data_IF_200589137163
#
_entry.id   IF_200589137163
#
_cell.length_a   1.000
_cell.length_b   1.000
_cell.length_c   1.000
_cell.angle_alpha   90.00
_cell.angle_beta   90.00
_cell.angle_gamma   90.00
#
_symmetry.space_group_name_H-M   'P 1'
#
loop_
_entity.id
_entity.type
_entity.pdbx_description
1 polymer ?
#
# COMPACT_ATOMS: atom_id res chain seq x y z
N UNK A 1 19.53 9.40 -10.78
CA UNK A 1 18.82 8.09 -12.07
C UNK A 1 17.41 7.98 -11.26
N UNK A 2 16.74 9.05 -12.06
CA UNK A 2 15.38 8.33 -11.60
C UNK A 2 15.05 6.96 -12.49
N UNK A 3 14.56 5.89 -12.00
CA UNK A 3 14.36 4.86 -12.29
C UNK A 3 12.93 4.68 -12.51
N UNK A 4 11.98 4.48 -13.87
CA UNK A 4 10.65 3.97 -13.66
C UNK A 4 10.08 3.15 -12.47
N UNK A 5 8.95 3.49 -11.89
CA UNK A 5 8.56 2.73 -10.53
C UNK A 5 8.54 1.56 -10.89
N UNK A 6 7.84 1.09 -12.26
CA UNK A 6 7.45 -0.32 -13.00
C UNK A 6 9.02 -0.65 -13.16
N UNK A 7 10.25 -0.13 -13.58
CA UNK A 7 11.34 -1.14 -13.29
C UNK A 7 11.50 -1.32 -12.11
N UNK A 8 11.77 -0.95 -11.11
CA UNK A 8 12.17 -1.10 -9.52
C UNK A 8 11.23 -2.24 -9.41
N UNK A 9 9.41 -2.06 -9.52
CA UNK A 9 9.09 -3.15 -8.88
C UNK A 9 9.13 -4.55 -9.91
N UNK A 10 9.30 -4.29 -11.03
CA UNK A 10 10.20 -5.56 -11.79
C UNK A 10 10.98 -6.46 -11.34
N UNK A 11 12.33 -5.79 -10.12
CA UNK A 11 13.37 -5.64 -9.43
C UNK A 11 12.56 -6.61 -8.69
N UNK A 12 12.12 -5.95 -7.56
CA UNK A 12 11.39 -6.39 -6.52
C UNK A 12 10.57 -7.84 -6.87
N UNK A 13 10.10 -7.54 -7.89
CA UNK A 13 9.02 -8.76 -8.25
C UNK A 13 10.39 -10.65 -8.51
N UNK A 14 11.70 -10.35 -9.44
CA UNK A 14 12.50 -10.98 -9.39
C UNK A 14 13.14 -11.41 -7.83
N UNK A 15 13.68 -10.20 -7.17
CA UNK A 15 14.26 -10.62 -6.00
C UNK A 15 13.49 -11.46 -5.48
N UNK A 16 11.47 -11.09 -5.23
CA UNK A 16 10.92 -11.91 -4.39
C UNK A 16 11.07 -13.19 -4.47
N UNK A 17 10.83 -13.79 -6.01
CA UNK A 17 10.75 -14.89 -6.59
C UNK A 17 11.80 -15.72 -6.34
N UNK A 18 13.28 -14.98 -6.37
CA UNK A 18 14.16 -15.87 -5.50
C UNK A 18 14.08 -16.36 -4.16
N UNK A 19 13.71 -15.65 -3.43
CA UNK A 19 13.66 -15.60 -2.14
C UNK A 19 12.05 -16.73 -1.65
N UNK A 20 11.89 -17.62 -2.45
CA UNK A 20 10.74 -18.74 -1.82
C UNK A 20 10.87 -19.86 -0.79
N UNK A 21 11.94 -19.49 -0.30
CA UNK A 21 12.03 -19.80 1.42
C UNK A 21 11.47 -18.79 2.63
N UNK A 22 11.43 -17.71 1.97
CA UNK A 22 10.91 -17.17 3.13
C UNK A 22 9.73 -16.07 3.23
N UNK A 23 9.00 -16.10 1.74
CA UNK A 23 8.38 -15.07 0.95
C UNK A 23 7.81 -15.96 0.28
N UNK A 24 6.32 -15.42 0.60
CA UNK A 24 4.76 -15.58 -0.31
C UNK A 24 4.99 -14.36 -1.54
N UNK A 25 4.90 -14.66 -3.02
CA UNK A 25 4.92 -13.71 -3.70
C UNK A 25 3.34 -13.93 -4.27
N UNK A 26 2.40 -13.16 -4.66
CA UNK A 26 1.14 -13.27 -5.26
C UNK A 26 0.92 -12.57 -6.59
N UNK A 27 1.42 -13.11 -7.85
CA UNK A 27 1.63 -12.01 -9.24
C UNK A 27 0.32 -11.39 -9.32
N UNK A 28 -0.73 -11.61 -9.54
CA UNK A 28 -2.10 -11.53 -9.28
C UNK A 28 -2.63 -10.55 -8.56
N UNK A 29 -2.15 -10.36 -7.21
CA UNK A 29 -2.37 -9.33 -6.03
C UNK A 29 -1.22 -8.14 -5.94
N UNK A 30 -0.09 -8.57 -6.89
CA UNK A 30 1.60 -8.01 -6.61
C UNK A 30 1.88 -7.69 -5.24
N UNK A 31 1.68 -8.72 -4.48
CA UNK A 31 1.71 -8.68 -2.83
C UNK A 31 2.65 -9.47 -2.74
N UNK A 32 3.35 -9.37 -1.83
CA UNK A 32 4.39 -9.46 -0.77
C UNK A 32 4.20 -10.27 1.04
N UNK A 33 4.41 -11.63 1.11
CA UNK A 33 3.66 -12.30 2.64
C UNK A 33 4.98 -12.58 2.85
N UNK A 34 5.28 -12.83 4.45
CA UNK A 34 6.21 -13.85 5.00
C UNK A 34 5.73 -14.88 4.85
N UNK A 35 6.75 -16.15 4.23
CA UNK A 35 5.82 -17.55 4.80
C UNK A 35 5.63 -17.93 6.04
N UNK A 36 6.57 -17.85 6.89
CA UNK A 36 6.57 -18.16 8.43
C UNK A 36 5.61 -16.71 9.03
N UNK A 37 4.25 -16.93 9.71
CA UNK A 37 4.20 -16.07 10.60
C UNK A 37 5.16 -15.60 11.67
N UNK A 38 5.01 -14.34 12.03
CA UNK A 38 5.77 -13.74 13.41
C UNK A 38 5.57 -14.58 14.72
N UNK A 39 6.59 -15.01 15.29
CA UNK A 39 6.74 -15.57 17.02
C UNK A 39 5.53 -14.76 17.65
N UNK A 40 4.86 -15.61 18.27
CA UNK A 40 3.94 -14.75 19.14
C UNK A 40 4.39 -14.10 20.31
N UNK A 41 5.50 -13.94 20.64
CA UNK A 41 6.18 -13.28 21.44
C UNK A 41 6.85 -11.77 20.59
N UNK A 42 7.02 -11.93 19.66
CA UNK A 42 7.37 -10.63 18.69
C UNK A 42 5.89 -9.84 18.69
N UNK A 43 4.97 -10.36 18.33
CA UNK A 43 3.55 -9.79 18.26
C UNK A 43 3.22 -9.27 19.76
N UNK A 44 3.23 -9.88 20.65
CA UNK A 44 2.64 -9.30 22.00
C UNK A 44 3.81 -8.46 22.93
N UNK A 45 4.83 -8.18 22.02
CA UNK A 45 5.62 -7.09 22.37
C UNK A 45 5.72 -6.02 21.84
N UNK A 46 4.61 -5.91 20.71
CA UNK A 46 4.68 -4.72 20.06
C UNK A 46 4.02 -3.64 20.80
N UNK A 47 3.76 -2.96 21.19
CA UNK A 47 2.84 -1.56 21.39
C UNK A 47 1.45 -1.67 21.22
N UNK A 48 0.89 -2.21 21.99
CA UNK A 48 -0.63 -2.56 21.51
C UNK A 48 -0.56 -0.56 21.38
N UNK A 49 -1.68 -0.41 20.34
CA UNK A 49 -1.83 0.45 19.47
C UNK A 49 -1.69 2.23 20.76
N UNK A 50 -0.72 2.77 20.48
CA UNK A 50 -1.01 3.75 21.18
C UNK A 50 -2.77 4.30 21.65
N UNK A 51 -2.30 4.93 22.92
CA UNK A 51 -4.75 5.18 22.89
C UNK A 51 -4.32 6.80 22.14
N UNK A 52 -3.61 7.19 21.84
CA UNK A 52 -3.67 8.40 21.73
C UNK A 52 -3.73 8.91 19.65
N UNK A 53 -3.83 7.78 19.19
CA UNK A 53 -3.77 7.92 18.16
C UNK A 53 -5.90 7.83 17.37
N UNK A 54 -6.42 8.64 17.00
CA UNK A 54 -7.42 8.53 16.52
C UNK A 54 -7.74 7.23 15.45
N UNK A 55 -9.00 6.78 15.61
CA UNK A 55 -9.62 5.63 15.14
C UNK A 55 -9.36 5.62 13.73
N UNK A 56 -10.01 6.97 13.58
CA UNK A 56 -9.44 7.25 11.71
C UNK A 56 -9.19 9.10 11.95
N UNK A 57 -8.88 9.17 10.40
CA UNK A 57 -7.84 10.67 10.10
C UNK A 57 -8.52 10.78 8.98
N UNK A 58 -8.72 11.84 8.88
CA UNK A 58 -9.34 12.61 7.93
C UNK A 58 -8.34 13.50 6.93
N UNK A 59 -8.23 13.32 5.59
CA UNK A 59 -7.13 14.14 4.86
C UNK A 59 -7.46 14.57 3.48
N UNK A 60 -7.00 15.59 3.16
CA UNK A 60 -7.29 16.11 2.16
C UNK A 60 -6.74 15.42 1.22
N UNK A 61 -6.74 15.32 -0.14
CA UNK A 61 -5.90 15.20 -1.64
C UNK A 61 -6.39 15.50 -2.92
N UNK A 62 -5.88 16.01 -3.98
CA UNK A 62 -6.11 16.41 -5.13
C UNK A 62 -6.33 15.07 -6.19
N UNK A 63 -7.27 14.64 -6.95
CA UNK A 63 -7.97 14.08 -8.01
C UNK A 63 -7.23 14.28 -9.02
N UNK A 64 -6.22 13.99 -9.63
CA UNK A 64 -5.90 14.33 -11.05
C UNK A 64 -6.40 13.50 -12.14
N UNK A 65 -7.30 13.46 -12.94
CA UNK A 65 -7.33 12.79 -13.98
C UNK A 65 -6.42 12.33 -15.03
N UNK A 66 -6.90 11.48 -15.51
CA UNK A 66 -6.00 11.01 -16.94
C UNK A 66 -6.73 12.04 -18.27
N UNK A 67 -7.89 12.51 -18.39
CA UNK A 67 -8.00 13.42 -19.29
C UNK A 67 -8.19 14.70 -19.19
N UNK A 68 -7.57 15.31 -19.81
CA UNK A 68 -7.49 16.64 -19.86
C UNK A 68 -8.77 17.67 -19.43
N UNK A 69 -9.80 16.93 -20.42
CA UNK A 69 -11.46 17.78 -20.39
C UNK A 69 -11.80 17.65 -19.34
N UNK A 70 -11.56 16.59 -18.24
CA UNK A 70 -11.87 16.58 -17.13
C UNK A 70 -11.27 17.63 -15.69
N UNK A 71 -11.98 18.39 -15.10
CA UNK A 71 -11.23 19.05 -13.52
C UNK A 71 -11.08 18.37 -13.11
N UNK A 72 -9.29 19.02 -12.20
CA UNK A 72 -8.69 18.53 -11.15
C UNK A 72 -9.75 18.69 -9.92
N UNK A 73 -10.25 17.92 -9.11
CA UNK A 73 -11.42 17.44 -8.11
C UNK A 73 -10.21 17.94 -6.94
N UNK A 74 -10.83 18.27 -5.45
CA UNK A 74 -10.17 18.06 -4.15
C UNK A 74 -11.18 16.95 -3.78
N UNK A 75 -10.72 15.50 -2.80
CA UNK A 75 -11.26 15.20 -2.72
C UNK A 75 -10.87 14.64 -0.85
N UNK A 76 -11.79 14.42 0.02
CA UNK A 76 -11.15 13.85 1.17
C UNK A 76 -10.95 12.50 1.38
N UNK A 77 -9.69 11.81 2.34
CA UNK A 77 -9.29 10.79 2.54
C UNK A 77 -9.74 10.47 3.39
N UNK A 78 -10.49 9.32 4.11
CA UNK A 78 -10.63 8.20 4.92
C UNK A 78 -10.31 7.62 5.69
N UNK A 79 -9.08 7.60 6.42
CA UNK A 79 -7.50 6.13 6.87
C UNK A 79 -8.55 5.89 8.30
N UNK A 80 -8.51 4.71 8.73
CA UNK A 80 -8.60 3.88 9.76
C UNK A 80 -7.72 3.31 10.20
N UNK A 81 -6.92 3.48 11.69
CA UNK A 81 -5.79 2.96 12.03
C UNK A 81 -5.78 1.32 12.32
N UNK A 82 -6.82 0.45 11.64
CA UNK A 82 -6.93 -0.90 11.50
C UNK A 82 -6.51 -1.27 10.66
N UNK A 83 -6.67 -0.55 9.31
CA UNK A 83 -6.36 -0.48 7.60
C UNK A 83 -5.40 0.22 7.09
N UNK A 84 -4.49 -0.38 5.99
CA UNK A 84 -3.37 0.17 5.59
C UNK A 84 -4.06 1.75 4.79
N UNK A 85 -3.02 2.74 4.79
CA UNK A 85 -3.96 3.89 4.19
C UNK A 85 -4.21 4.14 2.76
N UNK A 86 -3.20 3.33 2.13
CA UNK A 86 -3.42 2.78 0.31
C UNK A 86 -4.72 2.34 0.39
N UNK A 87 -5.28 1.66 0.84
CA UNK A 87 -6.14 0.88 0.36
C UNK A 87 -7.32 1.71 0.21
N UNK A 88 -7.55 3.22 1.10
CA UNK A 88 -8.33 4.66 0.81
C UNK A 88 -7.74 4.98 -0.78
N UNK A 89 -6.70 5.24 -0.96
CA UNK A 89 -6.37 5.97 -2.05
C UNK A 89 -6.66 4.66 -2.88
N UNK A 90 -6.41 3.65 -3.19
CA UNK A 90 -6.81 2.49 -4.24
C UNK A 90 -8.51 2.34 -4.40
N UNK A 91 -9.24 2.73 -3.21
CA UNK A 91 -10.66 2.88 -3.34
C UNK A 91 -10.93 3.92 -4.21
N UNK A 92 -10.55 5.08 -4.03
CA UNK A 92 -10.64 6.68 -4.41
C UNK A 92 -10.02 6.52 -5.87
N UNK A 93 -9.31 5.97 -6.66
CA UNK A 93 -8.42 5.63 -8.00
C UNK A 93 -9.19 4.19 -8.40
N UNK A 94 -9.89 3.91 -8.15
CA UNK A 94 -10.91 2.83 -8.58
C UNK A 94 -10.46 1.24 -9.32
N UNK A 95 -9.25 1.30 -7.84
CA UNK A 95 -8.25 -0.04 -8.28
C UNK A 95 -8.63 -1.09 -7.37
N UNK A 96 -8.37 -2.43 -7.17
CA UNK A 96 -9.01 -3.45 -6.18
C UNK A 96 -8.26 -3.19 -4.92
N UNK A 97 -7.24 -2.93 -4.58
CA UNK A 97 -6.48 -3.20 -3.64
C UNK A 97 -5.15 -1.96 -3.66
N UNK A 98 -4.63 -1.79 -2.53
CA UNK A 98 -2.81 -1.19 -2.24
C UNK A 98 -2.16 -1.54 -2.93
N UNK A 99 -1.86 -2.57 -3.58
CA UNK A 99 -0.91 -3.29 -4.26
C UNK A 99 -0.63 -2.91 -5.39
N UNK A 100 -1.93 -2.30 -6.07
CA UNK A 100 -1.82 -1.50 -7.21
C UNK A 100 -1.76 -0.27 -7.58
N UNK A 101 -1.55 0.59 -6.25
CA UNK A 101 -1.46 1.63 -5.96
C UNK A 101 0.48 2.36 -6.54
N UNK A 102 0.78 2.88 -7.38
CA UNK A 102 1.92 3.17 -7.51
C UNK A 102 2.38 4.62 -6.91
N UNK A 103 3.89 4.46 -6.42
CA UNK A 103 4.15 5.50 -5.67
C UNK A 103 5.20 6.39 -6.31
N UNK A 104 4.82 7.96 -6.40
CA UNK A 104 5.67 8.49 -6.76
C UNK A 104 6.66 9.06 -6.59
N UNK A 105 8.07 10.30 -6.47
CA UNK A 105 8.81 10.77 -6.11
C UNK A 105 8.54 11.42 -5.35
#
# INVERSE_FOLDING_TARGET
MESSPLLVMSLIIEAAKRLEDSLLFSEEKLSLKRLAPHPPEIIQSLPKNEPNFPESISFEAIRVPSSAEKTVEPVILNASSGNYYLDVIAKELGVEDASKVLISR
#
